data_IF_035222773709
#
_entry.id   IF_035222773709
#
_cell.length_a   1.000
_cell.length_b   1.000
_cell.length_c   1.000
_cell.angle_alpha   90.00
_cell.angle_beta   90.00
_cell.angle_gamma   90.00
#
_symmetry.space_group_name_H-M   'P 1'
#
loop_
_entity.id
_entity.type
_entity.pdbx_description
1 polymer ?
#
# COMPACT_ATOMS: atom_id res chain seq x y z
N UNK A 1 51.63 -28.76 1.24
CA UNK A 1 50.43 -28.96 1.95
C UNK A 1 49.74 -27.23 1.65
N UNK A 2 48.93 -27.26 1.01
CA UNK A 2 48.30 -25.88 0.96
C UNK A 2 46.83 -25.98 1.59
N UNK A 3 46.71 -24.98 2.76
CA UNK A 3 45.69 -25.10 3.45
C UNK A 3 44.79 -23.61 2.41
N UNK A 4 43.81 -24.44 1.24
CA UNK A 4 42.98 -23.46 0.78
C UNK A 4 42.46 -23.09 1.30
N UNK A 5 42.12 -21.99 1.80
CA UNK A 5 41.49 -21.01 2.87
C UNK A 5 39.80 -20.89 2.29
N UNK A 6 38.83 -21.80 3.52
CA UNK A 6 37.76 -21.60 2.38
C UNK A 6 37.03 -20.44 3.15
N UNK A 7 36.78 -19.76 1.86
CA UNK A 7 36.11 -18.23 1.90
C UNK A 7 34.80 -18.52 2.45
N UNK A 8 34.61 -18.58 3.97
CA UNK A 8 33.41 -18.63 4.30
C UNK A 8 32.15 -17.20 3.69
N UNK A 9 30.74 -17.79 3.24
CA UNK A 9 30.17 -16.65 2.38
C UNK A 9 29.49 -16.21 3.55
N UNK A 10 29.91 -16.09 4.70
CA UNK A 10 29.19 -15.07 6.06
C UNK A 10 29.03 -13.66 5.79
N UNK A 11 29.83 -12.90 5.05
CA UNK A 11 29.46 -11.31 4.82
C UNK A 11 28.61 -11.11 3.87
N UNK A 12 28.15 -12.10 2.96
CA UNK A 12 27.46 -11.57 1.63
C UNK A 12 25.36 -11.92 2.58
N UNK A 13 25.61 -12.98 3.46
CA UNK A 13 24.36 -13.16 4.07
C UNK A 13 24.09 -11.87 5.02
N UNK A 14 25.18 -11.34 5.86
CA UNK A 14 25.02 -10.20 6.42
C UNK A 14 24.27 -9.26 5.89
N UNK A 15 24.98 -8.57 4.56
CA UNK A 15 24.80 -7.66 3.79
C UNK A 15 23.13 -7.63 3.15
N UNK A 16 22.70 -9.53 3.07
CA UNK A 16 21.25 -9.92 2.41
C UNK A 16 20.42 -9.20 3.43
N UNK A 17 20.60 -9.63 4.47
CA UNK A 17 19.65 -9.07 5.71
C UNK A 17 19.24 -7.52 6.00
N UNK A 18 20.09 -6.83 5.48
CA UNK A 18 20.05 -5.15 5.80
C UNK A 18 19.47 -4.45 4.73
N UNK A 19 19.41 -5.22 3.41
CA UNK A 19 18.40 -4.90 2.08
C UNK A 19 16.88 -5.16 2.01
N UNK A 20 16.64 -5.77 2.70
CA UNK A 20 15.47 -5.97 3.43
C UNK A 20 14.55 -5.05 4.20
N UNK A 21 15.25 -4.05 4.75
CA UNK A 21 14.93 -2.83 5.70
C UNK A 21 14.20 -1.32 4.38
N UNK A 22 14.48 -1.49 3.22
CA UNK A 22 13.96 -0.56 2.34
C UNK A 22 12.52 -0.93 1.70
N UNK A 23 11.49 0.45 2.81
CA UNK A 23 10.44 0.71 2.07
C UNK A 23 10.45 1.25 1.17
N UNK A 24 9.57 -0.08 0.73
CA UNK A 24 9.31 0.54 -1.24
C UNK A 24 8.16 1.73 -0.85
N UNK A 25 9.00 2.97 -1.38
CA UNK A 25 8.39 3.99 -1.76
C UNK A 25 7.42 3.98 -2.73
N UNK A 26 6.60 4.08 -2.94
CA UNK A 26 5.18 4.14 -3.55
C UNK A 26 5.94 4.08 -5.11
N UNK A 27 5.08 2.84 -6.20
CA UNK A 27 5.98 3.39 -7.31
C UNK A 27 5.57 4.26 -8.22
N UNK A 28 6.19 5.18 -8.83
CA UNK A 28 6.32 6.45 -9.97
C UNK A 28 4.95 5.39 -10.55
N UNK A 29 4.08 6.69 -11.15
CA UNK A 29 3.29 6.06 -12.25
C UNK A 29 3.46 5.63 -13.11
N UNK A 30 3.98 4.22 -13.91
CA UNK A 30 3.88 4.09 -14.71
C UNK A 30 4.14 4.97 -16.10
N UNK A 31 4.64 5.37 -17.36
CA UNK A 31 5.26 6.34 -17.84
C UNK A 31 3.99 5.77 -19.00
N UNK A 32 3.12 7.20 -18.82
CA UNK A 32 1.71 6.80 -19.63
C UNK A 32 0.47 7.26 -18.88
N UNK A 33 0.60 6.37 -17.80
CA UNK A 33 -0.74 6.40 -17.22
C UNK A 33 -0.94 7.71 -16.20
N UNK A 34 -2.69 8.76 -16.35
CA UNK A 34 -2.84 9.46 -16.12
C UNK A 34 -3.24 9.77 -14.85
N UNK A 35 -2.22 10.44 -13.68
CA UNK A 35 -3.30 10.25 -12.02
C UNK A 35 -4.83 10.82 -12.09
N UNK A 36 -5.38 10.31 -11.31
CA UNK A 36 -7.03 10.12 -11.51
C UNK A 36 -7.03 10.92 -10.26
N UNK A 37 -8.67 11.41 -9.81
CA UNK A 37 -8.85 11.93 -8.85
C UNK A 37 -9.71 10.97 -7.91
N UNK A 38 -8.55 10.77 -6.96
CA UNK A 38 -9.12 9.80 -5.98
C UNK A 38 -10.42 9.89 -5.15
N UNK A 39 -10.98 10.88 -5.05
CA UNK A 39 -12.01 10.53 -4.61
C UNK A 39 -13.25 10.73 -5.42
N UNK A 40 -13.18 11.18 -6.82
CA UNK A 40 -13.73 11.02 -7.73
C UNK A 40 -14.07 9.11 -8.01
N UNK A 41 -12.91 8.89 -8.01
CA UNK A 41 -13.13 7.53 -8.05
C UNK A 41 -13.50 6.50 -6.70
N UNK A 42 -13.48 6.87 -5.23
CA UNK A 42 -14.12 6.09 -4.07
C UNK A 42 -15.12 6.55 -4.27
N UNK A 43 -15.29 8.01 -4.43
CA UNK A 43 -17.29 7.79 -4.44
C UNK A 43 -17.90 7.04 -5.22
N UNK A 44 -17.06 6.28 -6.88
CA UNK A 44 -17.50 5.93 -7.84
C UNK A 44 -17.63 4.30 -7.44
N UNK A 45 -16.56 3.88 -6.80
CA UNK A 45 -16.51 2.31 -6.45
C UNK A 45 -15.94 2.13 -5.25
N UNK A 46 -17.06 2.73 -4.11
CA UNK A 46 -17.58 2.35 -2.91
C UNK A 46 -18.94 2.04 -3.10
N UNK A 47 -19.25 1.13 -2.28
CA UNK A 47 -20.77 0.50 -2.63
C UNK A 47 -21.53 1.69 -1.89
N UNK A 48 -23.12 1.86 -2.12
CA UNK A 48 -24.03 2.38 -2.27
C UNK A 48 -24.41 2.97 -0.77
N UNK A 49 -24.36 1.49 -0.05
CA UNK A 49 -24.49 0.94 1.22
C UNK A 49 -23.68 1.67 2.33
N UNK A 50 -22.63 2.07 2.19
CA UNK A 50 -21.66 2.20 2.55
C UNK A 50 -22.06 3.41 3.86
N UNK A 51 -21.68 3.83 4.98
CA UNK A 51 -22.10 5.01 5.92
C UNK A 51 -20.91 6.08 5.58
N UNK A 52 -21.22 7.20 5.88
CA UNK A 52 -19.90 8.59 5.64
C UNK A 52 -19.19 8.29 4.39
N UNK A 53 -19.86 8.13 2.90
CA UNK A 53 -19.18 7.61 2.02
C UNK A 53 -18.41 9.04 1.53
N UNK A 54 -18.71 10.32 1.73
CA UNK A 54 -17.97 11.47 1.53
C UNK A 54 -16.81 11.56 2.18
N UNK A 55 -17.22 11.23 2.97
CA UNK A 55 -15.82 11.07 4.15
C UNK A 55 -14.70 10.22 3.82
N UNK A 56 -15.09 9.12 3.83
CA UNK A 56 -13.80 8.16 3.35
C UNK A 56 -13.56 8.71 1.91
N UNK A 57 -14.24 9.60 1.28
CA UNK A 57 -13.36 9.79 -0.37
C UNK A 57 -12.41 10.34 0.20
N UNK A 58 -12.44 11.94 0.74
CA UNK A 58 -12.08 12.56 1.46
C UNK A 58 -10.64 12.09 2.45
N UNK A 59 -10.84 11.10 3.34
CA UNK A 59 -9.56 10.88 3.84
C UNK A 59 -8.81 9.58 3.23
N UNK A 60 -9.22 8.57 2.08
CA UNK A 60 -8.55 8.05 1.29
C UNK A 60 -7.66 9.13 0.36
N UNK A 61 -8.05 9.96 -0.25
CA UNK A 61 -7.11 11.07 -1.21
C UNK A 61 -6.58 11.82 -0.05
N UNK A 62 -7.00 11.84 0.86
CA UNK A 62 -5.74 12.76 1.90
C UNK A 62 -4.44 11.64 2.03
N UNK A 63 -4.66 10.46 2.45
CA UNK A 63 -4.04 9.21 2.61
C UNK A 63 -3.22 8.79 1.27
N UNK A 64 -3.81 9.36 0.30
CA UNK A 64 -2.92 9.00 -1.14
C UNK A 64 -1.70 10.13 -0.87
N UNK A 65 -2.14 11.33 -0.89
CA UNK A 65 -1.24 12.40 -0.39
C UNK A 65 0.00 12.34 0.35
N UNK A 66 -0.30 12.11 1.02
CA UNK A 66 0.21 11.93 2.62
C UNK A 66 1.18 10.41 2.69
N UNK A 67 1.05 9.55 1.84
CA UNK A 67 1.63 8.38 1.78
C UNK A 67 2.78 8.46 0.14
N UNK A 68 2.02 9.43 -0.39
CA UNK A 68 3.09 9.45 -1.45
C UNK A 68 2.65 8.46 -2.75
N UNK A 69 1.23 7.91 -2.62
CA UNK A 69 0.95 6.42 -3.13
C UNK A 69 0.37 7.67 -4.61
N UNK A 70 1.15 6.28 -5.73
CA UNK A 70 0.70 6.85 -7.45
C UNK A 70 -1.10 6.62 -7.10
N UNK A 71 -1.80 7.69 -7.54
CA UNK A 71 -3.06 7.87 -7.55
C UNK A 71 -3.62 7.04 -8.95
N UNK A 72 -3.64 6.12 -8.98
CA UNK A 72 -3.97 4.91 -10.01
C UNK A 72 -5.11 4.04 -9.62
N UNK A 73 -6.35 3.92 -10.69
CA UNK A 73 -7.22 3.08 -10.37
C UNK A 73 -6.88 1.75 -9.50
N UNK A 74 -6.20 0.70 -9.86
CA UNK A 74 -5.74 0.08 -9.43
C UNK A 74 -5.34 -0.06 -8.31
N UNK A 75 -4.17 1.47 -7.67
CA UNK A 75 -4.35 1.52 -6.26
C UNK A 75 -5.65 1.57 -5.35
N UNK A 76 -6.32 2.64 -5.73
CA UNK A 76 -7.20 3.17 -5.67
C UNK A 76 -8.30 2.27 -5.23
N UNK A 77 -8.71 0.84 -5.53
CA UNK A 77 -9.63 -0.28 -5.82
C UNK A 77 -8.84 -1.26 -4.79
N UNK A 78 -7.08 -1.23 -4.87
CA UNK A 78 -6.50 -2.44 -3.71
C UNK A 78 -6.83 -1.74 -2.79
N UNK A 79 -6.58 -0.29 -2.21
CA UNK A 79 -6.90 0.09 -1.10
C UNK A 79 -9.06 0.08 -0.22
N UNK A 80 -9.38 -0.11 -1.76
CA UNK A 80 -10.70 0.04 -0.93
C UNK A 80 -10.89 -1.78 -0.73
N UNK A 81 -10.63 -2.41 -1.31
CA UNK A 81 -10.82 -3.82 -1.25
C UNK A 81 -10.29 -4.56 0.32
N UNK A 82 -8.87 -4.18 0.56
CA UNK A 82 -8.27 -4.33 1.66
C UNK A 82 -9.29 -3.57 3.14
N UNK A 83 -9.84 -2.28 2.60
CA UNK A 83 -10.58 -1.68 4.15
C UNK A 83 -12.02 -2.44 3.79
N UNK A 84 -13.02 -2.99 2.82
CA UNK A 84 -13.64 -4.01 3.21
C UNK A 84 -13.37 -4.92 3.65
N UNK A 85 -11.98 -5.36 3.15
CA UNK A 85 -12.09 -6.99 4.24
C UNK A 85 -11.54 -6.52 5.35
N UNK A 86 -10.44 -5.74 5.93
CA UNK A 86 -10.35 -5.53 7.46
C UNK A 86 -11.26 -5.39 8.29
N UNK A 87 -12.19 -4.21 7.80
CA UNK A 87 -13.18 -3.10 8.44
C UNK A 87 -14.80 -3.63 7.78
N UNK A 88 -15.29 -3.75 6.70
CA UNK A 88 -16.59 -4.15 6.48
C UNK A 88 -16.78 -2.02 6.14
N UNK A 89 -15.66 -1.40 5.89
CA UNK A 89 -15.85 0.14 6.01
C UNK A 89 -16.62 0.60 6.65
N UNK A 90 -16.16 -0.05 8.19
CA UNK A 90 -16.45 0.24 9.67
C UNK A 90 -15.73 1.33 9.92
N UNK A 91 -15.21 2.81 10.26
CA UNK A 91 -13.66 3.22 10.77
C UNK A 91 -13.66 2.40 12.21
N UNK A 92 -14.77 1.88 12.83
CA UNK A 92 -14.39 1.35 13.83
C UNK A 92 -15.22 0.06 14.21
N UNK A 93 -14.78 -1.33 13.73
CA UNK A 93 -15.54 -2.23 13.97
C UNK A 93 -15.40 -2.62 15.52
N UNK A 94 -16.78 -3.48 16.29
CA UNK A 94 -16.18 -4.67 17.45
C UNK A 94 -15.49 -5.61 17.37
N UNK A 95 -14.39 -5.41 17.89
CA UNK A 95 -13.79 -6.71 18.11
C UNK A 95 -14.80 -7.98 19.59
N UNK A 96 -14.85 -8.98 19.11
CA UNK A 96 -14.93 -9.52 19.98
C UNK A 96 -14.03 -10.31 20.70
N UNK A 97 -14.04 -10.20 22.08
CA UNK A 97 -13.10 -10.83 23.39
C UNK A 97 -13.81 -11.90 23.79
#
# INVERSE_FOLDING_TARGET
MSAASRLYPLPFLAVAILAGCSSQSGQPVSKGEKPVDVASVVRQKMPASVKDREAWAKDIATTFKSQGLAPTVENICSVLAVAQQESGYQADPVVPG
#
